data_IF_020252848510
#
_entry.id   IF_020252848510
#
_cell.length_a   1.000
_cell.length_b   1.000
_cell.length_c   1.000
_cell.angle_alpha   90.00
_cell.angle_beta   90.00
_cell.angle_gamma   90.00
#
_symmetry.space_group_name_H-M   'P 1'
#
loop_
_entity.id
_entity.type
_entity.pdbx_description
1 polymer ?
#
# COMPACT_ATOMS: atom_id res chain seq x y z
N UNK A 1 -3.98 18.63 -45.11
CA UNK A 1 -3.61 17.74 -46.14
C UNK A 1 -2.17 17.04 -45.42
N UNK A 2 -2.51 15.94 -45.06
CA UNK A 2 -1.75 14.76 -44.35
C UNK A 2 -1.55 14.63 -43.38
N UNK A 3 -2.04 14.11 -42.25
CA UNK A 3 -2.23 12.60 -42.07
C UNK A 3 -0.62 11.66 -41.21
N UNK A 4 -0.10 11.56 -40.70
CA UNK A 4 0.87 10.60 -40.30
C UNK A 4 0.09 10.27 -38.98
N UNK A 5 0.24 8.44 -39.17
CA UNK A 5 -0.22 8.12 -38.01
C UNK A 5 0.42 7.57 -36.73
N UNK A 6 -0.06 6.98 -35.83
CA UNK A 6 0.88 6.01 -34.58
C UNK A 6 1.25 4.97 -35.25
N UNK A 7 2.02 4.07 -34.57
CA UNK A 7 2.66 3.04 -34.87
C UNK A 7 2.19 1.99 -33.79
N UNK A 8 1.89 0.94 -34.61
CA UNK A 8 1.28 -0.40 -34.42
C UNK A 8 2.12 -1.68 -34.44
N UNK A 9 2.33 -2.35 -33.07
CA UNK A 9 2.33 -4.11 -33.44
C UNK A 9 3.64 -4.65 -33.73
N UNK A 10 4.49 -5.15 -32.75
CA UNK A 10 4.62 -6.87 -32.81
C UNK A 10 5.28 -7.19 -31.43
N UNK A 11 4.13 -8.12 -30.87
CA UNK A 11 4.39 -9.91 -31.63
C UNK A 11 5.07 -10.53 -30.74
N UNK A 12 5.05 -11.43 -29.91
CA UNK A 12 5.46 -12.43 -29.32
C UNK A 12 4.47 -13.72 -28.56
N UNK A 13 4.73 -14.56 -28.63
CA UNK A 13 4.09 -15.51 -29.27
C UNK A 13 3.03 -16.56 -28.06
N UNK A 14 2.05 -17.10 -28.24
CA UNK A 14 1.03 -18.05 -27.57
C UNK A 14 2.16 -19.92 -28.09
N UNK A 15 2.31 -20.03 -26.76
CA UNK A 15 2.46 -22.00 -27.02
C UNK A 15 3.25 -22.20 -25.60
N UNK A 16 2.20 -22.65 -25.01
CA UNK A 16 2.35 -24.24 -24.43
C UNK A 16 1.31 -24.87 -23.34
N UNK A 17 0.75 -25.64 -23.90
CA UNK A 17 -0.43 -26.23 -23.52
C UNK A 17 -0.06 -28.10 -23.99
N UNK A 18 0.12 -29.01 -22.73
CA UNK A 18 -0.34 -30.01 -22.14
C UNK A 18 0.20 -29.69 -20.66
N UNK A 19 -1.34 -30.67 -19.89
CA UNK A 19 -1.77 -31.94 -20.13
C UNK A 19 -1.57 -33.09 -19.88
N UNK A 20 -1.24 -33.19 -18.46
CA UNK A 20 -1.54 -34.66 -17.85
C UNK A 20 -2.38 -34.29 -16.36
N UNK A 21 -3.58 -34.69 -16.12
CA UNK A 21 -4.26 -35.67 -15.72
C UNK A 21 -4.17 -36.56 -14.81
N UNK A 22 -4.54 -36.85 -13.96
CA UNK A 22 -5.06 -37.74 -13.17
C UNK A 22 -4.78 -37.32 -11.53
N UNK A 23 -6.02 -37.82 -10.52
CA UNK A 23 -5.27 -38.08 -9.06
C UNK A 23 -6.71 -36.83 -8.52
N UNK A 24 -8.04 -37.17 -8.26
CA UNK A 24 -9.09 -38.19 -7.51
C UNK A 24 -8.65 -38.16 -5.81
N UNK A 25 -9.93 -37.92 -5.46
CA UNK A 25 -9.89 -38.19 -4.32
C UNK A 25 -9.81 -36.56 -3.37
N UNK A 26 -11.14 -36.02 -2.80
CA UNK A 26 -12.21 -37.17 -2.39
C UNK A 26 -12.94 -35.80 -1.14
N UNK A 27 -14.16 -35.80 -0.84
CA UNK A 27 -14.94 -34.86 0.05
C UNK A 27 -15.25 -34.17 -0.50
N UNK A 28 -16.69 -34.23 -1.23
CA UNK A 28 -17.08 -33.71 -1.27
C UNK A 28 -18.57 -34.04 -0.46
N UNK A 29 -17.97 -33.47 1.09
CA UNK A 29 -19.04 -34.07 2.12
C UNK A 29 -20.71 -33.08 2.16
N UNK A 30 -21.77 -33.15 0.87
CA UNK A 30 -22.44 -32.79 0.90
C UNK A 30 -23.15 -33.26 2.38
N UNK A 31 -23.80 -31.97 2.94
CA UNK A 31 -24.74 -31.33 3.73
C UNK A 31 -25.71 -32.49 3.87
N UNK A 32 -26.02 -33.74 3.66
CA UNK A 32 -27.13 -34.64 4.21
C UNK A 32 -28.12 -33.93 4.44
N UNK A 33 -29.01 -32.76 4.70
CA UNK A 33 -30.40 -32.33 5.20
C UNK A 33 -31.08 -33.53 4.96
N UNK A 34 -32.13 -33.79 5.65
CA UNK A 34 -32.73 -35.11 6.30
C UNK A 34 -34.33 -34.98 5.18
N UNK A 35 -33.95 -36.01 4.43
CA UNK A 35 -35.44 -36.40 3.75
C UNK A 35 -36.68 -36.18 4.80
N UNK A 36 -37.34 -34.81 5.20
CA UNK A 36 -38.36 -35.18 6.01
C UNK A 36 -39.26 -35.53 5.25
N UNK A 37 -39.63 -36.21 5.03
CA UNK A 37 -41.26 -37.23 4.87
C UNK A 37 -42.51 -36.81 5.47
N UNK A 38 -42.82 -35.66 4.35
CA UNK A 38 -44.63 -35.72 4.67
C UNK A 38 -45.32 -35.99 5.68
N UNK A 39 -44.89 -35.71 6.91
CA UNK A 39 -46.19 -36.08 8.03
C UNK A 39 -46.80 -34.85 8.29
N UNK A 40 -47.38 -34.11 7.32
CA UNK A 40 -48.02 -32.94 7.71
C UNK A 40 -49.45 -32.72 7.09
N UNK A 41 -50.34 -33.79 6.99
CA UNK A 41 -51.80 -33.39 6.00
C UNK A 41 -52.73 -34.77 6.48
N UNK A 42 -52.76 -34.65 7.95
CA UNK A 42 -53.58 -35.57 8.52
C UNK A 42 -54.45 -35.24 9.75
N UNK A 43 -54.30 -33.94 10.17
CA UNK A 43 -55.23 -33.28 11.63
C UNK A 43 -56.50 -32.40 11.48
N UNK A 44 -57.05 -32.30 10.06
CA UNK A 44 -58.69 -31.72 10.08
C UNK A 44 -59.23 -32.64 8.89
N UNK A 45 -59.37 -33.36 9.60
CA UNK A 45 -60.72 -34.37 9.48
C UNK A 45 -61.47 -35.10 10.33
N UNK A 46 -61.35 -35.08 11.44
CA UNK A 46 -61.94 -35.25 13.01
C UNK A 46 -63.58 -35.09 12.98
N UNK A 47 -63.95 -34.12 13.03
CA UNK A 47 -65.33 -33.36 12.97
C UNK A 47 -66.31 -33.62 12.10
N UNK A 48 -66.11 -34.08 10.98
CA UNK A 48 -67.11 -34.39 10.05
C UNK A 48 -67.54 -35.93 10.11
N UNK A 49 -67.13 -36.55 10.22
CA UNK A 49 -67.54 -38.33 10.33
C UNK A 49 -68.45 -38.56 11.45
N UNK A 50 -68.65 -37.50 12.34
CA UNK A 50 -69.86 -38.01 13.38
C UNK A 50 -71.16 -37.82 13.20
N UNK A 51 -71.35 -36.82 12.32
CA UNK A 51 -72.18 -35.92 12.16
C UNK A 51 -73.54 -37.37 10.90
N UNK A 52 -72.87 -38.63 10.79
CA UNK A 52 -73.43 -38.96 9.63
C UNK A 52 -74.29 -40.31 10.05
N UNK A 53 -73.66 -40.57 11.38
CA UNK A 53 -74.97 -41.85 11.89
C UNK A 53 -75.72 -41.78 13.00
N UNK A 54 -76.25 -40.67 12.88
CA UNK A 54 -77.59 -40.18 13.51
C UNK A 54 -78.50 -39.83 13.39
N UNK A 55 -79.58 -40.20 11.99
CA UNK A 55 -80.77 -39.40 11.73
C UNK A 55 -81.38 -40.58 10.92
N UNK A 56 -82.01 -41.36 11.50
CA UNK A 56 -83.64 -41.74 10.38
C UNK A 56 -84.61 -41.98 11.41
N UNK A 57 -84.52 -43.03 12.60
CA UNK A 57 -85.79 -42.98 13.39
C UNK A 57 -86.44 -42.44 14.69
N UNK A 58 -85.20 -40.97 15.09
CA UNK A 58 -85.75 -40.08 15.61
C UNK A 58 -86.25 -39.03 15.61
N UNK A 59 -86.64 -38.23 14.57
CA UNK A 59 -87.00 -36.68 13.99
C UNK A 59 -88.64 -36.74 13.64
N UNK A 60 -89.02 -38.19 13.45
CA UNK A 60 -91.03 -37.69 13.45
C UNK A 60 -91.47 -37.99 15.11
N UNK A 61 -90.77 -38.24 16.00
CA UNK A 61 -91.24 -38.07 17.33
C UNK A 61 -91.69 -37.30 18.17
N UNK A 62 -90.45 -36.37 17.42
CA UNK A 62 -90.12 -34.81 18.37
C UNK A 62 -90.56 -33.89 17.53
N UNK A 63 -90.51 -33.85 16.50
CA UNK A 63 -91.55 -32.73 15.63
C UNK A 63 -93.51 -32.62 16.27
N UNK A 64 -93.97 -33.38 16.56
CA UNK A 64 -95.32 -33.89 17.24
C UNK A 64 -95.37 -33.02 18.38
N UNK A 65 -94.05 -33.24 19.40
CA UNK A 65 -94.45 -33.17 20.70
C UNK A 65 -93.47 -31.56 20.50
N UNK A 66 -93.41 -30.27 19.37
CA UNK A 66 -93.29 -29.03 19.65
C UNK A 66 -94.45 -28.52 19.18
N UNK A 67 -95.63 -29.27 17.99
CA UNK A 67 -96.30 -28.14 17.57
C UNK A 67 -97.75 -28.28 18.87
N UNK A 68 -97.31 -29.58 19.81
CA UNK A 68 -98.74 -29.02 21.04
C UNK A 68 -98.41 -27.87 21.87
N UNK A 69 -97.22 -27.72 22.10
CA UNK A 69 -96.37 -26.58 23.01
C UNK A 69 -96.07 -25.58 22.92
N UNK A 70 -96.16 -24.93 21.74
CA UNK A 70 -96.52 -23.60 20.95
C UNK A 70 -97.87 -23.25 20.85
N UNK A 71 -98.79 -24.30 20.70
CA UNK A 71 -99.94 -23.79 21.33
C UNK A 71 -100.57 -23.91 22.44
N UNK A 72 -99.87 -24.18 23.44
CA UNK A 72 -100.15 -24.19 25.02
C UNK A 72 -99.06 -22.33 25.19
N UNK A 73 -98.26 -21.78 24.92
CA UNK A 73 -97.41 -21.22 25.10
C UNK A 73 -98.15 -19.70 24.73
N UNK A 74 -98.40 -19.83 23.34
CA UNK A 74 -99.28 -18.93 22.12
C UNK A 74 -100.91 -18.56 23.48
N UNK A 75 -101.48 -19.46 24.57
CA UNK A 75 -102.27 -18.82 25.09
C UNK A 75 -102.46 -17.87 26.29
N UNK A 76 -100.91 -17.74 26.70
CA UNK A 76 -100.62 -16.91 27.68
C UNK A 76 -100.75 -14.97 27.42
N UNK A 77 -101.41 -14.41 27.46
CA UNK A 77 -101.76 -13.01 26.66
C UNK A 77 -100.58 -12.39 26.89
N UNK A 78 -99.71 -12.39 27.66
CA UNK A 78 -98.44 -11.38 27.89
C UNK A 78 -96.59 -11.83 27.86
N UNK A 79 -96.92 -12.89 28.37
CA UNK A 79 -95.42 -13.90 28.39
C UNK A 79 -94.93 -14.61 27.46
N UNK A 80 -95.73 -15.16 26.79
CA UNK A 80 -96.12 -16.37 25.69
C UNK A 80 -95.53 -15.94 24.88
N UNK A 81 -96.21 -14.54 23.67
CA UNK A 81 -95.30 -14.17 22.43
C UNK A 81 -93.99 -14.01 23.12
N UNK A 82 -93.09 -13.33 24.06
CA UNK A 82 -91.81 -12.95 24.54
C UNK A 82 -91.30 -14.27 24.56
N UNK A 83 -91.42 -15.16 24.79
CA UNK A 83 -90.66 -16.43 25.13
C UNK A 83 -90.92 -17.12 24.16
N UNK A 84 -91.39 -16.77 22.87
CA UNK A 84 -91.86 -17.61 21.63
C UNK A 84 -90.57 -16.73 20.69
N UNK A 85 -90.91 -15.48 20.74
CA UNK A 85 -90.05 -14.66 20.36
C UNK A 85 -88.24 -14.95 20.77
N UNK A 86 -88.47 -15.33 21.87
CA UNK A 86 -87.05 -15.54 22.35
C UNK A 86 -86.49 -17.08 22.22
N UNK A 87 -87.17 -17.58 21.83
CA UNK A 87 -87.42 -19.15 21.25
C UNK A 87 -86.75 -18.76 19.79
N UNK A 88 -87.42 -18.04 19.27
CA UNK A 88 -87.10 -17.85 17.52
C UNK A 88 -85.53 -17.33 17.58
N UNK A 89 -86.03 -16.08 18.01
CA UNK A 89 -84.21 -15.57 18.13
C UNK A 89 -83.04 -16.16 18.77
N UNK A 90 -83.10 -17.32 19.38
CA UNK A 90 -82.91 -18.31 20.44
C UNK A 90 -82.78 -19.77 18.52
N UNK A 91 -82.97 -20.02 18.08
CA UNK A 91 -83.12 -21.08 17.01
C UNK A 91 -82.31 -20.30 16.15
N UNK A 92 -82.94 -19.01 15.48
CA UNK A 92 -82.03 -18.40 14.62
C UNK A 92 -80.69 -17.86 14.27
N UNK A 93 -80.02 -17.92 15.77
CA UNK A 93 -78.86 -17.47 16.61
C UNK A 93 -78.55 -19.46 16.51
N UNK A 94 -79.13 -20.10 16.71
CA UNK A 94 -78.45 -21.49 16.72
C UNK A 94 -78.46 -22.16 15.38
N UNK A 95 -78.92 -21.11 14.66
CA UNK A 95 -78.99 -21.78 12.75
C UNK A 95 -77.31 -21.16 12.46
N UNK A 96 -77.56 -19.49 12.73
CA UNK A 96 -76.56 -19.15 11.86
C UNK A 96 -75.50 -19.05 12.61
N UNK A 97 -75.00 -20.02 13.70
CA UNK A 97 -73.65 -19.90 14.65
C UNK A 97 -73.08 -20.42 14.08
N UNK A 98 -73.11 -22.07 12.60
CA UNK A 98 -72.00 -22.43 12.47
C UNK A 98 -71.64 -21.86 11.45
N UNK A 99 -72.48 -21.36 10.42
CA UNK A 99 -71.85 -20.33 9.43
C UNK A 99 -71.12 -19.18 10.31
N UNK A 100 -71.09 -18.38 11.53
CA UNK A 100 -70.40 -17.84 12.14
C UNK A 100 -68.98 -17.98 12.11
N UNK A 101 -69.27 -19.42 12.75
CA UNK A 101 -67.98 -20.02 12.87
C UNK A 101 -66.97 -20.46 11.77
N UNK A 102 -67.78 -21.01 10.53
CA UNK A 102 -66.98 -21.23 9.29
C UNK A 102 -66.40 -19.67 8.93
N UNK A 103 -67.07 -18.83 8.60
CA UNK A 103 -66.65 -17.66 8.87
C UNK A 103 -65.37 -16.86 9.40
N UNK A 104 -65.59 -17.21 10.87
CA UNK A 104 -64.54 -16.75 12.11
C UNK A 104 -63.17 -17.38 11.52
N UNK A 105 -63.33 -19.03 11.11
CA UNK A 105 -62.50 -19.86 10.66
C UNK A 105 -61.80 -19.34 9.56
N UNK A 106 -62.71 -19.14 8.33
CA UNK A 106 -61.83 -18.33 7.28
C UNK A 106 -61.02 -17.08 7.35
N UNK A 107 -61.42 -16.14 8.23
CA UNK A 107 -60.90 -15.13 8.48
C UNK A 107 -59.68 -15.37 9.45
N UNK A 108 -59.61 -16.25 10.15
CA UNK A 108 -58.34 -16.45 11.29
C UNK A 108 -57.73 -17.00 9.87
N UNK A 109 -57.93 -18.14 9.38
CA UNK A 109 -56.83 -18.82 8.38
C UNK A 109 -56.40 -18.19 7.55
N UNK A 110 -56.74 -16.87 6.50
CA UNK A 110 -56.50 -15.57 6.26
C UNK A 110 -55.51 -14.48 7.08
N UNK A 111 -55.88 -14.55 7.97
CA UNK A 111 -54.80 -13.58 8.76
C UNK A 111 -53.43 -14.33 9.22
N UNK A 112 -53.69 -15.58 9.42
CA UNK A 112 -52.59 -16.29 9.45
C UNK A 112 -51.61 -16.72 8.50
N UNK A 113 -52.32 -16.91 7.30
CA UNK A 113 -51.45 -16.65 6.15
C UNK A 113 -50.50 -15.76 5.64
N UNK A 114 -51.94 -14.39 6.12
CA UNK A 114 -51.04 -12.91 5.87
C UNK A 114 -49.76 -12.82 7.00
N UNK A 115 -50.12 -13.04 8.00
CA UNK A 115 -48.58 -13.00 9.16
C UNK A 115 -47.67 -13.96 8.86
N UNK A 116 -48.02 -14.91 8.07
CA UNK A 116 -46.60 -16.23 7.65
C UNK A 116 -46.24 -15.78 6.45
N UNK A 117 -46.86 -14.86 5.50
CA UNK A 117 -46.48 -14.26 4.12
C UNK A 117 -45.29 -13.05 4.53
N UNK A 118 -46.33 -12.02 5.70
CA UNK A 118 -45.01 -11.44 5.84
C UNK A 118 -44.23 -11.24 6.82
N UNK A 119 -43.90 -12.56 7.65
CA UNK A 119 -42.68 -12.69 8.30
C UNK A 119 -41.88 -13.53 7.17
N UNK A 120 -42.22 -14.50 6.26
CA UNK A 120 -41.04 -15.36 5.34
C UNK A 120 -40.71 -14.01 4.48
N UNK A 121 -41.29 -12.83 4.27
CA UNK A 121 -40.34 -11.91 3.21
C UNK A 121 -39.61 -11.02 4.44
N UNK A 122 -39.79 -10.93 5.71
CA UNK A 122 -38.89 -10.85 6.52
C UNK A 122 -37.59 -11.45 6.45
N UNK A 123 -38.10 -12.65 6.89
CA UNK A 123 -37.28 -14.06 6.43
C UNK A 123 -35.94 -13.77 5.34
N UNK A 124 -36.77 -13.58 4.48
CA UNK A 124 -35.96 -13.75 2.51
C UNK A 124 -35.03 -12.26 2.82
N UNK A 125 -35.80 -11.53 3.15
CA UNK A 125 -35.30 -10.03 3.18
C UNK A 125 -33.84 -10.32 4.10
N UNK A 126 -33.69 -10.23 5.02
CA UNK A 126 -32.97 -10.63 6.32
C UNK A 126 -32.03 -11.84 5.91
N UNK A 127 -32.23 -12.72 5.19
CA UNK A 127 -31.33 -13.64 4.69
C UNK A 127 -30.55 -13.52 3.28
N UNK A 128 -31.07 -12.26 2.35
CA UNK A 128 -30.47 -11.60 1.33
C UNK A 128 -29.77 -10.58 2.05
N UNK A 129 -29.54 -10.14 2.80
CA UNK A 129 -28.93 -8.94 3.60
C UNK A 129 -27.54 -9.43 4.10
N UNK A 130 -28.03 -10.69 4.63
CA UNK A 130 -27.18 -11.69 5.78
C UNK A 130 -25.84 -12.04 4.42
N UNK A 131 -26.62 -12.45 3.31
CA UNK A 131 -25.68 -12.87 2.34
C UNK A 131 -24.68 -11.55 1.62
N UNK A 132 -25.14 -10.84 1.58
CA UNK A 132 -24.86 -9.61 0.78
C UNK A 132 -24.00 -8.64 1.97
N UNK A 133 -23.70 -9.23 2.98
CA UNK A 133 -22.85 -8.77 3.95
C UNK A 133 -21.44 -9.74 4.13
N UNK A 134 -21.93 -10.86 3.89
CA UNK A 134 -20.93 -12.23 3.94
C UNK A 134 -19.88 -12.15 2.63
N UNK A 135 -21.02 -11.89 1.32
CA UNK A 135 -20.14 -11.16 0.31
C UNK A 135 -18.95 -10.07 0.13
N UNK A 136 -19.34 -8.98 1.02
CA UNK A 136 -18.29 -7.99 1.06
C UNK A 136 -17.24 -8.10 1.99
N UNK A 137 -17.66 -9.08 3.19
CA UNK A 137 -16.57 -9.55 4.17
C UNK A 137 -15.57 -10.59 3.18
N UNK A 138 -16.00 -11.57 2.45
CA UNK A 138 -15.69 -11.66 1.59
C UNK A 138 -14.01 -11.67 1.01
N UNK A 139 -14.90 -10.43 0.26
CA UNK A 139 -14.39 -9.03 -0.71
C UNK A 139 -12.97 -8.82 0.00
N UNK A 140 -13.18 -8.49 1.38
CA UNK A 140 -12.56 -7.46 2.49
C UNK A 140 -11.72 -8.13 2.42
N UNK A 141 -11.42 -9.63 2.86
CA UNK A 141 -10.35 -10.48 3.33
C UNK A 141 -9.65 -10.98 1.74
N UNK A 142 -10.33 -11.09 0.77
CA UNK A 142 -9.24 -10.85 -0.81
C UNK A 142 -8.53 -9.47 -1.20
N UNK A 143 -9.08 -8.61 -0.43
CA UNK A 143 -8.37 -7.26 -0.63
C UNK A 143 -7.15 -6.95 0.17
N UNK A 144 -7.07 -7.74 1.53
CA UNK A 144 -6.52 -7.67 2.44
C UNK A 144 -5.34 -8.55 2.09
N UNK A 145 -5.75 -10.07 1.72
CA UNK A 145 -4.31 -10.82 1.12
C UNK A 145 -3.37 -10.36 -0.04
N UNK A 146 -4.32 -9.53 -0.59
CA UNK A 146 -3.32 -8.40 -1.75
C UNK A 146 -2.57 -7.87 -1.41
N UNK A 147 -3.14 -7.05 -0.19
CA UNK A 147 -2.17 -5.80 0.51
C UNK A 147 -1.10 -6.55 0.91
N UNK A 148 -1.34 -7.69 1.74
CA UNK A 148 -0.03 -8.64 2.17
C UNK A 148 0.42 -9.10 1.70
N UNK A 149 0.64 -9.51 0.37
CA UNK A 149 1.08 -9.85 -0.74
C UNK A 149 2.21 -9.21 -1.25
N UNK A 150 1.76 -7.64 -1.76
CA UNK A 150 2.50 -6.21 -1.88
C UNK A 150 3.56 -5.91 -0.98
N UNK A 151 2.93 -6.20 0.77
CA UNK A 151 3.85 -5.80 1.71
C UNK A 151 5.18 -6.57 1.60
N UNK A 152 5.12 -7.88 1.41
CA UNK A 152 5.61 -8.74 1.11
C UNK A 152 6.41 -8.57 0.24
N UNK A 153 6.15 -8.38 -0.78
CA UNK A 153 7.19 -7.91 -2.22
C UNK A 153 7.78 -6.68 -2.15
N UNK A 154 7.40 -5.72 -1.05
CA UNK A 154 8.02 -4.44 -1.20
C UNK A 154 8.79 -4.69 -0.01
N UNK A 155 8.81 -4.95 0.95
CA UNK A 155 9.82 -5.99 2.07
C UNK A 155 11.49 -6.45 1.46
N UNK A 156 10.76 -7.32 0.44
CA UNK A 156 12.25 -8.55 0.08
C UNK A 156 12.52 -6.95 -1.04
N UNK A 157 12.39 -6.19 -1.65
CA UNK A 157 12.94 -5.38 -2.89
C UNK A 157 13.40 -4.32 -1.72
N UNK A 158 13.44 -3.81 -0.69
CA UNK A 158 13.91 -3.05 0.17
C UNK A 158 15.37 -3.83 0.66
N UNK A 159 15.05 -5.40 0.80
CA UNK A 159 16.41 -5.90 1.69
C UNK A 159 17.36 -5.86 0.17
N UNK A 160 16.54 -6.17 -0.71
CA UNK A 160 17.35 -6.77 -1.75
C UNK A 160 18.14 -5.09 -2.60
N UNK A 161 17.39 -4.26 -2.53
CA UNK A 161 18.42 -2.45 -2.41
C UNK A 161 19.10 -2.40 -1.72
N UNK A 162 18.97 -3.02 -0.36
CA UNK A 162 20.34 -2.98 0.58
C UNK A 162 21.23 -3.78 0.24
N UNK A 163 21.12 -4.81 0.28
CA UNK A 163 22.11 -5.75 -0.57
C UNK A 163 22.98 -5.45 -1.70
N UNK A 164 22.17 -4.73 -2.50
CA UNK A 164 22.68 -4.33 -3.69
C UNK A 164 24.03 -3.42 -3.72
N UNK A 165 23.17 -2.21 -2.70
CA UNK A 165 24.03 -0.75 -2.45
C UNK A 165 25.37 -1.47 -1.49
N UNK A 166 25.08 -2.00 -0.52
CA UNK A 166 26.31 -3.05 0.41
C UNK A 166 27.33 -3.43 -0.90
N UNK A 167 27.10 -4.23 -1.59
CA UNK A 167 27.71 -5.10 -2.75
C UNK A 167 28.33 -3.79 -3.64
N UNK A 168 27.47 -2.46 -4.37
CA UNK A 168 28.14 -1.41 -4.88
C UNK A 168 28.90 -0.80 -3.99
N UNK A 169 29.54 -0.69 -2.76
CA UNK A 169 29.76 0.01 -1.78
C UNK A 169 31.24 -0.57 -1.54
N UNK A 170 31.14 -2.25 -2.07
CA UNK A 170 32.61 -3.18 -1.51
C UNK A 170 33.60 -2.45 -3.08
N UNK A 171 32.74 -2.89 -4.15
CA UNK A 171 33.30 -2.69 -5.07
C UNK A 171 33.77 -1.35 -5.79
N UNK A 172 33.08 -0.63 -4.92
CA UNK A 172 34.18 1.08 -4.93
C UNK A 172 35.37 1.00 -4.17
N UNK A 173 35.18 0.64 -3.29
CA UNK A 173 36.44 0.36 -2.19
C UNK A 173 38.12 -0.41 -3.21
N UNK A 174 37.12 -1.28 -3.59
CA UNK A 174 38.25 -2.28 -4.67
C UNK A 174 38.69 -1.52 -5.74
N UNK A 175 37.96 -1.27 -6.62
CA UNK A 175 38.75 0.18 -7.39
C UNK A 175 38.68 1.17 -6.74
N UNK A 176 38.73 1.84 -5.68
CA UNK A 176 39.75 3.03 -4.92
C UNK A 176 41.04 1.91 -4.99
N UNK A 177 41.36 0.82 -4.05
CA UNK A 177 42.15 -0.04 -3.83
C UNK A 177 43.35 0.15 -4.78
N UNK A 178 42.53 -0.64 -5.94
CA UNK A 178 43.57 -0.98 -7.48
C UNK A 178 44.01 0.71 -8.18
N UNK A 179 43.34 1.69 -7.95
CA UNK A 179 43.60 3.02 -8.37
C UNK A 179 44.84 3.34 -7.60
N UNK A 180 44.76 3.50 -6.11
CA UNK A 180 45.72 3.90 -5.48
C UNK A 180 47.04 2.35 -5.76
N UNK A 181 46.95 1.46 -6.08
CA UNK A 181 47.99 0.72 -6.75
C UNK A 181 48.53 1.17 -7.72
N UNK A 182 47.85 1.42 -8.73
CA UNK A 182 48.50 2.17 -9.92
C UNK A 182 48.82 3.33 -10.18
N UNK A 183 48.77 4.02 -8.91
CA UNK A 183 49.04 5.23 -8.68
C UNK A 183 50.05 4.97 -8.44
N UNK A 184 50.82 4.52 -7.66
CA UNK A 184 52.14 4.02 -6.80
C UNK A 184 52.94 3.51 -7.58
N UNK A 185 52.34 2.41 -8.83
CA UNK A 185 53.31 1.71 -9.72
C UNK A 185 53.64 2.75 -10.58
N UNK A 186 52.71 3.92 -11.24
CA UNK A 186 52.71 5.26 -11.98
C UNK A 186 54.35 5.98 -11.50
N UNK A 187 54.50 6.41 -10.55
CA UNK A 187 55.17 6.93 -9.58
C UNK A 187 56.40 6.21 -9.46
N UNK A 188 56.63 4.68 -9.29
CA UNK A 188 57.25 4.43 -9.16
C UNK A 188 58.74 3.93 -10.46
N UNK A 189 57.49 3.96 -11.40
CA UNK A 189 57.69 4.12 -13.31
C UNK A 189 58.78 5.28 -13.43
N UNK A 190 57.49 6.16 -13.64
CA UNK A 190 58.29 7.44 -13.81
C UNK A 190 59.87 7.71 -12.35
N UNK A 191 59.90 7.04 -11.75
CA UNK A 191 61.11 7.45 -10.97
C UNK A 191 62.31 6.69 -11.74
N UNK A 192 61.81 5.33 -11.63
CA UNK A 192 62.59 4.44 -12.13
C UNK A 192 63.56 5.18 -13.75
N UNK A 193 62.37 5.90 -14.43
CA UNK A 193 62.98 6.40 -15.78
C UNK A 193 63.59 7.82 -15.40
N UNK A 194 63.63 8.17 -14.71
CA UNK A 194 64.23 9.00 -14.61
C UNK A 194 65.91 8.93 -13.60
N UNK A 195 65.66 8.29 -13.15
CA UNK A 195 67.01 7.41 -12.59
C UNK A 195 67.87 6.74 -13.81
N UNK A 196 66.89 6.06 -14.57
CA UNK A 196 67.83 5.60 -15.84
C UNK A 196 67.86 7.16 -17.07
N UNK A 197 67.60 7.38 -16.45
CA UNK A 197 67.64 8.99 -17.53
C UNK A 197 68.92 9.37 -17.14
N UNK A 198 69.16 9.74 -15.56
CA UNK A 198 70.39 10.36 -15.19
C UNK A 198 71.71 9.26 -15.56
N UNK A 199 71.94 8.40 -15.11
CA UNK A 199 72.63 7.12 -15.26
C UNK A 199 72.90 7.50 -16.76
N UNK A 200 72.39 7.14 -17.95
CA UNK A 200 72.50 7.40 -19.21
C UNK A 200 73.42 8.67 -19.39
N UNK A 201 72.71 10.22 -18.84
CA UNK A 201 73.67 11.50 -18.85
C UNK A 201 74.88 10.83 -18.31
N UNK A 202 75.17 10.49 -16.55
CA UNK A 202 76.44 10.56 -16.67
C UNK A 202 77.43 9.04 -17.59
N UNK A 203 76.67 8.38 -18.29
CA UNK A 203 77.67 7.29 -18.60
C UNK A 203 78.41 8.03 -20.36
N UNK A 204 77.39 8.83 -20.54
CA UNK A 204 77.41 9.79 -21.87
C UNK A 204 78.91 10.85 -21.42
N UNK A 205 78.99 11.22 -20.10
CA UNK A 205 79.73 12.18 -19.49
C UNK A 205 81.49 11.73 -19.77
N UNK A 206 81.01 9.95 -19.18
CA UNK A 206 82.04 9.58 -19.01
C UNK A 206 82.76 9.06 -20.75
N UNK A 207 82.20 8.80 -21.36
CA UNK A 207 82.65 8.07 -22.59
C UNK A 207 82.92 9.54 -23.18
N UNK A 208 82.47 11.18 -22.96
CA UNK A 208 83.26 12.16 -23.35
C UNK A 208 84.48 12.76 -22.94
N UNK A 209 84.37 12.16 -21.22
CA UNK A 209 86.11 12.33 -20.77
C UNK A 209 86.85 11.02 -21.25
N UNK A 210 86.51 9.72 -21.40
CA UNK A 210 87.53 8.75 -22.05
C UNK A 210 87.81 9.00 -23.58
N UNK A 211 86.91 9.29 -24.20
CA UNK A 211 87.69 10.58 -25.31
C UNK A 211 88.19 10.84 -25.61
N UNK A 212 88.25 12.12 -24.73
CA UNK A 212 89.09 13.56 -24.20
C UNK A 212 90.69 13.15 -24.22
N UNK A 213 90.80 11.69 -22.86
CA UNK A 213 91.64 11.06 -22.48
C UNK A 213 92.61 10.31 -23.25
N UNK A 214 91.51 9.73 -24.58
CA UNK A 214 92.36 8.57 -25.49
C UNK A 214 92.82 9.63 -26.76
N UNK A 215 92.14 10.77 -27.09
CA UNK A 215 92.41 11.60 -28.27
C UNK A 215 93.54 12.68 -27.76
N UNK A 216 93.87 12.60 -26.64
CA UNK A 216 95.38 13.26 -25.96
C UNK A 216 96.35 12.36 -26.08
N UNK A 217 96.19 10.82 -25.91
CA UNK A 217 97.20 9.97 -26.08
C UNK A 217 97.38 9.86 -27.90
N UNK A 218 96.28 10.55 -28.93
CA UNK A 218 96.58 9.91 -30.07
C UNK A 218 96.83 11.09 -30.82
N UNK A 219 98.18 11.64 -30.76
CA UNK A 219 98.41 12.80 -31.81
C UNK A 219 100.29 12.44 -32.02
N UNK A 220 100.84 13.14 -32.92
CA UNK A 220 101.12 11.47 -34.23
C UNK A 220 102.53 10.95 -34.15
N UNK A 221 102.47 9.79 -34.81
CA UNK A 221 103.86 9.19 -35.23
C UNK A 221 103.25 8.80 -36.49
N UNK A 222 104.05 9.23 -37.32
CA UNK A 222 103.39 8.64 -39.29
C UNK A 222 103.30 7.30 -38.99
N UNK A 223 102.52 6.99 -40.45
CA UNK A 223 102.11 5.51 -40.48
C UNK A 223 103.35 4.33 -41.41
N UNK A 224 103.01 3.27 -41.82
CA UNK A 224 102.08 2.83 -42.97
C UNK A 224 101.91 1.93 -43.29
N UNK A 225 101.11 1.15 -43.98
CA UNK A 225 99.72 1.00 -44.35
C UNK A 225 100.14 -0.81 -44.77
N UNK A 226 99.19 -1.61 -45.03
CA UNK A 226 98.43 -2.47 -45.15
C UNK A 226 97.29 -3.25 -44.45
N UNK A 227 96.25 -4.28 -45.08
CA UNK A 227 95.70 -4.26 -46.16
C UNK A 227 94.75 -5.53 -45.97
N UNK A 228 93.61 -6.09 -46.35
CA UNK A 228 92.99 -7.67 -46.73
C UNK A 228 92.10 -7.56 -45.25
N UNK A 229 91.28 -7.41 -45.40
CA UNK A 229 89.77 -8.05 -45.99
C UNK A 229 88.70 -9.20 -45.32
N UNK A 230 87.85 -9.73 -45.44
CA UNK A 230 86.74 -9.23 -45.34
C UNK A 230 85.57 -9.97 -44.61
N UNK A 231 84.28 -9.76 -44.41
CA UNK A 231 82.65 -10.75 -44.40
C UNK A 231 82.36 -10.84 -42.78
N UNK A 232 80.90 -10.06 -43.17
CA UNK A 232 79.72 -11.34 -43.06
C UNK A 232 78.61 -10.35 -42.91
N UNK A 233 77.41 -10.55 -43.82
CA UNK A 233 75.83 -11.07 -43.60
C UNK A 233 75.19 -9.64 -42.73
N UNK A 234 74.43 -8.82 -43.84
CA UNK A 234 73.02 -8.63 -44.35
C UNK A 234 71.89 -8.46 -43.03
N UNK A 235 70.86 -7.79 -42.86
CA UNK A 235 70.63 -6.57 -43.43
C UNK A 235 69.41 -6.35 -42.99
N UNK A 236 68.64 -5.01 -42.87
CA UNK A 236 67.71 -4.37 -43.12
C UNK A 236 67.30 -2.72 -42.59
N UNK A 237 66.85 -1.74 -43.32
CA UNK A 237 67.13 -0.80 -42.84
C UNK A 237 65.31 -0.02 -42.53
N UNK A 238 65.03 -0.31 -41.66
CA UNK A 238 63.51 0.59 -41.31
C UNK A 238 63.89 1.86 -40.69
N UNK A 239 64.08 2.99 -41.71
CA UNK A 239 63.70 4.35 -41.62
C UNK A 239 61.96 4.20 -41.02
N UNK A 240 61.71 5.16 -39.77
CA UNK A 240 60.79 6.45 -39.27
C UNK A 240 61.66 7.36 -39.35
N UNK A 241 61.13 8.55 -40.44
CA UNK A 241 61.86 9.97 -39.96
C UNK A 241 61.25 10.43 -38.46
N UNK A 242 61.96 10.90 -37.34
CA UNK A 242 61.53 11.94 -36.58
C UNK A 242 62.19 12.83 -36.76
N UNK A 243 61.26 13.65 -37.68
CA UNK A 243 61.70 15.38 -37.99
C UNK A 243 61.34 16.24 -36.55
N UNK A 244 63.00 16.69 -36.36
CA UNK A 244 63.10 17.49 -35.31
C UNK A 244 62.45 19.09 -35.70
N UNK A 245 61.81 19.69 -34.81
CA UNK A 245 61.60 21.33 -35.14
C UNK A 245 61.15 21.87 -33.40
N UNK A 246 62.93 22.15 -32.66
CA UNK A 246 63.04 22.81 -31.99
C UNK A 246 62.81 24.72 -32.43
N UNK A 247 61.78 25.44 -31.89
CA UNK A 247 61.99 26.40 -30.88
C UNK A 247 61.44 27.64 -31.11
N UNK A 248 61.41 28.85 -30.54
CA UNK A 248 61.44 28.90 -28.82
C UNK A 248 60.34 30.04 -28.68
N UNK A 249 60.39 30.25 -27.30
CA UNK A 249 59.74 31.26 -26.79
C UNK A 249 59.83 32.73 -27.14
N UNK A 250 58.68 33.50 -27.58
CA UNK A 250 58.68 34.70 -26.47
C UNK A 250 57.28 35.37 -26.49
N UNK A 251 57.58 36.13 -25.66
CA UNK A 251 56.26 37.16 -24.92
C UNK A 251 56.20 38.48 -25.78
N UNK A 252 54.59 38.68 -25.94
CA UNK A 252 54.48 39.95 -26.47
C UNK A 252 52.75 40.24 -25.70
N UNK A 253 52.49 41.01 -24.92
CA UNK A 253 51.21 41.62 -24.82
C UNK A 253 50.62 42.35 -25.62
N UNK A 254 49.51 42.42 -26.37
CA UNK A 254 48.58 43.53 -26.03
C UNK A 254 46.91 43.48 -26.89
N UNK A 255 46.35 44.78 -25.97
CA UNK A 255 44.85 44.35 -25.94
C UNK A 255 44.45 44.28 -27.06
N UNK A 256 43.11 43.06 -27.57
CA UNK A 256 42.04 44.37 -28.39
C UNK A 256 40.69 43.34 -27.97
N UNK A 257 39.92 44.19 -27.56
CA UNK A 257 38.43 44.07 -27.00
C UNK A 257 37.94 43.59 -28.10
N UNK A 258 37.54 41.90 -28.62
CA UNK A 258 36.84 42.01 -30.36
C UNK A 258 36.01 40.51 -29.63
N UNK A 259 34.32 41.08 -29.53
CA UNK A 259 33.79 39.93 -29.43
C UNK A 259 33.53 38.52 -29.73
N UNK A 260 32.88 38.46 -28.45
CA UNK A 260 32.38 36.85 -27.96
C UNK A 260 31.72 35.85 -28.73
N UNK A 261 31.68 35.97 -30.44
CA UNK A 261 31.05 35.20 -31.29
C UNK A 261 31.63 34.39 -31.95
N UNK A 262 33.43 34.53 -32.24
CA UNK A 262 34.03 33.68 -33.32
C UNK A 262 34.94 32.91 -32.50
N UNK A 263 34.46 32.13 -31.62
CA UNK A 263 35.53 31.02 -30.74
C UNK A 263 34.46 29.71 -30.75
N UNK A 264 33.69 29.57 -31.54
CA UNK A 264 33.22 28.30 -32.49
C UNK A 264 34.03 27.68 -33.11
N UNK A 265 35.57 27.41 -33.28
CA UNK A 265 36.45 26.88 -33.39
C UNK A 265 37.22 25.75 -33.01
N UNK A 266 36.44 24.67 -33.55
CA UNK A 266 37.15 23.19 -33.31
C UNK A 266 37.06 22.77 -31.72
N UNK A 267 35.56 22.44 -31.11
CA UNK A 267 35.42 21.34 -30.38
C UNK A 267 35.99 19.98 -30.71
N UNK A 268 37.25 19.74 -30.18
CA UNK A 268 37.46 18.28 -30.73
C UNK A 268 36.34 17.54 -30.77
N UNK A 269 36.13 16.39 -31.77
CA UNK A 269 35.44 15.49 -31.21
C UNK A 269 34.88 14.44 -30.06
N UNK A 270 36.70 14.18 -29.07
CA UNK A 270 36.05 14.23 -28.01
C UNK A 270 35.40 14.92 -26.99
N UNK A 271 35.32 16.51 -27.25
CA UNK A 271 34.48 17.22 -26.05
C UNK A 271 33.45 17.51 -26.62
N UNK A 272 33.21 16.86 -27.85
CA UNK A 272 31.73 17.31 -28.24
C UNK A 272 30.78 15.89 -27.56
N UNK A 273 31.46 15.01 -27.53
CA UNK A 273 31.10 13.45 -26.96
C UNK A 273 30.78 13.52 -25.28
N UNK A 274 31.59 14.36 -24.66
CA UNK A 274 31.76 14.72 -22.85
C UNK A 274 30.63 15.73 -22.98
N UNK A 275 30.25 16.55 -23.64
CA UNK A 275 29.05 17.57 -23.29
C UNK A 275 27.90 17.29 -23.81
N UNK A 276 27.83 16.18 -24.81
CA UNK A 276 26.68 14.99 -24.78
C UNK A 276 26.24 14.37 -23.67
N UNK A 277 27.37 13.84 -22.95
CA UNK A 277 27.27 12.80 -21.63
C UNK A 277 26.96 14.10 -20.42
N UNK A 278 27.36 15.19 -19.82
CA UNK A 278 26.86 15.70 -19.27
C UNK A 278 25.68 16.06 -19.55
N UNK A 279 25.10 16.44 -20.37
CA UNK A 279 23.84 16.61 -20.88
C UNK A 279 22.95 15.71 -20.17
N UNK A 280 23.17 14.61 -20.53
CA UNK A 280 22.52 13.52 -20.79
C UNK A 280 22.83 12.88 -18.90
N UNK A 281 23.64 13.23 -18.12
CA UNK A 281 23.64 13.40 -16.72
C UNK A 281 23.06 13.99 -15.60
N UNK A 282 23.28 15.29 -16.64
CA UNK A 282 22.13 16.77 -15.91
C UNK A 282 20.60 16.62 -16.22
N UNK A 283 20.02 15.75 -17.38
CA UNK A 283 18.61 15.45 -17.37
C UNK A 283 18.14 14.38 -16.54
N UNK A 284 19.13 13.04 -16.07
CA UNK A 284 18.84 12.08 -15.21
C UNK A 284 18.77 12.68 -14.12
N UNK A 285 19.80 13.40 -13.18
CA UNK A 285 19.87 14.30 -12.20
C UNK A 285 18.43 15.24 -11.98
N UNK A 286 18.33 15.84 -12.96
CA UNK A 286 16.82 16.22 -12.88
C UNK A 286 15.66 15.17 -12.86
N UNK A 287 15.63 14.65 -13.41
CA UNK A 287 14.65 13.08 -13.64
C UNK A 287 14.65 12.65 -12.00
N UNK A 288 15.77 11.82 -11.36
CA UNK A 288 15.93 11.91 -9.55
C UNK A 288 15.64 12.66 -9.26
N UNK A 289 16.08 14.32 -9.62
CA UNK A 289 15.56 15.32 -7.99
C UNK A 289 13.82 15.27 -7.77
N UNK A 290 13.63 15.31 -9.22
CA UNK A 290 11.96 15.43 -9.75
C UNK A 290 11.27 13.75 -8.92
N UNK A 291 11.77 12.89 -9.40
CA UNK A 291 10.71 11.40 -8.31
C UNK A 291 11.49 11.29 -6.80
N UNK A 292 12.15 12.37 -6.33
CA UNK A 292 12.81 12.46 -4.69
C UNK A 292 11.47 13.45 -4.06
N UNK A 293 11.08 14.28 -4.95
CA UNK A 293 10.45 15.50 -4.60
C UNK A 293 9.07 15.02 -4.28
N UNK A 294 8.77 14.32 -5.05
CA UNK A 294 7.69 13.38 -5.28
C UNK A 294 7.08 12.48 -4.25
N UNK A 295 8.06 11.42 -4.11
CA UNK A 295 8.12 10.71 -3.16
C UNK A 295 8.11 11.63 -1.47
N UNK A 296 9.09 12.29 -1.43
CA UNK A 296 9.29 13.38 -0.27
C UNK A 296 7.15 13.78 -0.13
N UNK A 297 7.03 14.21 -1.62
CA UNK A 297 5.23 14.77 -1.19
C UNK A 297 4.69 13.68 -1.03
N UNK A 298 4.49 12.81 -1.49
CA UNK A 298 3.90 11.75 -1.13
C UNK A 298 3.65 10.44 -0.08
N UNK A 299 4.88 10.97 1.17
CA UNK A 299 5.04 10.29 2.08
C UNK A 299 4.67 11.40 2.97
N UNK A 300 4.99 12.57 2.62
CA UNK A 300 3.88 14.29 3.59
C UNK A 300 2.59 14.12 3.55
N UNK A 301 2.11 13.62 2.05
CA UNK A 301 0.87 13.30 2.36
C UNK A 301 -0.03 12.11 2.92
N UNK A 302 0.48 11.16 3.18
CA UNK A 302 0.20 9.42 3.65
C UNK A 302 -0.02 10.05 4.93
N UNK A 303 1.59 10.91 5.20
CA UNK A 303 1.51 11.55 6.67
C UNK A 303 0.38 12.35 7.27
N UNK A 304 0.17 13.08 6.48
CA UNK A 304 -1.11 14.24 6.54
C UNK A 304 -2.13 13.91 6.85
N UNK A 305 -2.48 12.89 5.77
CA UNK A 305 -3.74 12.17 6.35
C UNK A 305 -4.10 11.48 7.25
N UNK A 306 -5.44 11.58 7.76
CA UNK A 306 -5.55 10.90 9.02
C UNK A 306 -5.76 9.72 9.17
N UNK A 307 -5.41 8.68 9.67
CA UNK A 307 -5.95 7.10 9.45
C UNK A 307 -7.01 7.44 9.97
N UNK A 308 -8.28 6.40 8.93
CA UNK A 308 -9.38 5.97 9.69
C UNK A 308 -9.54 5.83 11.01
N UNK A 309 -9.10 5.21 11.71
CA UNK A 309 -8.78 4.36 12.97
C UNK A 309 -8.58 5.77 13.90
N UNK A 310 -7.89 6.60 13.37
CA UNK A 310 -7.22 7.27 14.17
C UNK A 310 -9.02 8.61 14.69
N UNK A 311 -9.59 9.28 13.40
CA UNK A 311 -10.82 9.01 13.61
C UNK A 311 -11.82 8.76 13.96
N UNK A 312 -11.77 7.53 14.00
CA UNK A 312 -12.56 6.66 14.76
C UNK A 312 -12.02 6.85 16.24
N UNK A 313 -10.74 6.53 16.86
CA UNK A 313 -10.49 6.62 17.86
C UNK A 313 -10.73 7.89 18.80
N UNK A 314 -10.70 8.96 17.80
CA UNK A 314 -11.09 10.45 18.20
C UNK A 314 -12.59 10.47 18.77
N UNK A 315 -13.38 10.03 17.49
CA UNK A 315 -15.14 10.02 18.12
C UNK A 315 -14.97 9.28 19.36
N UNK A 316 -14.82 8.13 19.70
CA UNK A 316 -14.66 7.49 21.27
C UNK A 316 -14.29 7.76 21.67
N UNK A 317 -13.45 8.99 22.34
CA UNK A 317 -12.82 9.53 23.14
C UNK A 317 -14.08 10.87 23.31
N UNK A 318 -14.47 11.52 22.26
CA UNK A 318 -15.69 12.53 22.37
C UNK A 318 -16.71 11.84 22.81
N UNK A 319 -17.06 10.79 22.27
CA UNK A 319 -18.67 10.28 22.89
C UNK A 319 -18.18 9.85 24.25
N UNK A 320 -17.04 9.26 24.90
CA UNK A 320 -16.66 8.70 25.81
C UNK A 320 -16.65 10.05 27.13
N UNK A 321 -16.12 11.40 26.48
CA UNK A 321 -16.10 12.73 27.24
C UNK A 321 -18.04 13.13 27.38
N UNK A 322 -18.58 12.88 26.57
CA UNK A 322 -19.96 13.45 26.64
C UNK A 322 -20.46 12.55 26.99
N UNK A 323 -20.44 11.88 27.34
CA UNK A 323 -21.36 10.66 28.35
C UNK A 323 -20.86 11.04 29.77
N UNK A 324 -19.33 11.07 30.30
CA UNK A 324 -18.92 11.54 31.32
C UNK A 324 -19.36 12.78 32.09
N UNK A 325 -19.52 13.53 30.93
CA UNK A 325 -20.34 15.02 30.98
C UNK A 325 -21.68 14.48 31.30
N UNK A 326 -22.65 13.99 30.41
CA UNK A 326 -24.11 14.21 30.91
C UNK A 326 -24.11 12.93 32.02
N UNK A 327 -23.33 12.35 32.59
CA UNK A 327 -23.08 11.95 33.85
C UNK A 327 -23.34 12.81 35.30
N UNK A 328 -22.39 13.67 34.71
CA UNK A 328 -22.11 14.95 35.65
C UNK A 328 -23.28 15.70 35.73
N UNK A 329 -23.99 16.17 35.04
CA UNK A 329 -25.10 17.05 34.63
C UNK A 329 -26.14 16.54 34.77
N UNK A 330 -26.57 15.24 34.91
CA UNK A 330 -27.63 14.53 35.08
C UNK A 330 -28.36 14.43 36.54
N UNK A 331 -27.17 14.86 37.58
CA UNK A 331 -27.68 15.28 38.78
C UNK A 331 -28.12 13.63 39.03
N UNK A 332 -27.65 12.38 39.08
CA UNK A 332 -27.90 11.19 39.98
C UNK A 332 -26.97 11.40 41.21
N UNK A 333 -27.52 12.25 42.22
CA UNK A 333 -26.70 12.20 43.27
C UNK A 333 -26.97 10.98 44.06
N UNK A 334 -26.44 10.54 44.98
CA UNK A 334 -26.54 9.81 45.99
C UNK A 334 -26.76 8.13 45.82
N UNK A 335 -26.21 7.61 45.19
CA UNK A 335 -26.08 6.16 45.56
C UNK A 335 -24.86 5.52 46.16
N UNK A 336 -24.96 4.78 46.81
CA UNK A 336 -23.74 4.28 47.81
C UNK A 336 -22.72 3.72 46.65
N UNK A 337 -21.40 3.99 46.72
CA UNK A 337 -20.70 3.42 46.11
C UNK A 337 -20.91 1.48 45.87
N UNK A 338 -21.44 1.20 44.54
CA UNK A 338 -21.04 -0.08 43.69
C UNK A 338 -19.72 -0.16 43.54
N UNK A 339 -18.86 -1.12 43.46
CA UNK A 339 -17.48 -1.66 43.42
C UNK A 339 -18.04 -1.13 41.93
N UNK A 340 -18.87 -1.52 41.20
CA UNK A 340 -18.97 -1.06 39.77
C UNK A 340 -18.97 0.47 39.41
N UNK A 341 -18.92 1.40 40.36
CA UNK A 341 -18.83 2.81 39.86
C UNK A 341 -16.97 3.57 40.27
N UNK A 342 -16.55 2.73 41.20
CA UNK A 342 -14.72 3.12 41.06
C UNK A 342 -14.53 2.40 39.84
N UNK A 343 -14.79 1.42 39.18
CA UNK A 343 -14.37 1.33 37.59
C UNK A 343 -14.40 2.04 36.56
N UNK A 344 -16.04 2.33 37.05
CA UNK A 344 -16.19 4.00 35.80
C UNK A 344 -15.89 5.05 36.21
N UNK A 345 -15.41 5.60 37.44
CA UNK A 345 -14.76 6.54 37.92
C UNK A 345 -13.08 6.88 37.80
N UNK A 346 -12.58 5.49 37.54
CA UNK A 346 -11.40 5.89 36.50
C UNK A 346 -11.13 5.97 35.82
N UNK A 347 -12.36 5.00 35.24
CA UNK A 347 -12.47 5.58 33.49
C UNK A 347 -12.98 6.81 32.99
N UNK A 348 -13.77 7.65 33.43
CA UNK A 348 -13.92 9.13 33.52
C UNK A 348 -12.86 10.14 34.18
N UNK A 349 -12.15 9.39 35.13
CA UNK A 349 -10.57 10.38 35.12
C UNK A 349 -9.51 10.50 34.54
N UNK A 350 -9.32 8.58 33.77
CA UNK A 350 -8.64 8.65 32.59
C UNK A 350 -9.24 9.51 31.02
N UNK A 351 -10.30 9.23 31.06
CA UNK A 351 -10.95 10.15 29.48
C UNK A 351 -10.96 11.79 29.84
N UNK A 352 -11.06 12.22 31.33
CA UNK A 352 -10.98 13.64 31.62
C UNK A 352 -9.08 14.26 31.49
N UNK A 353 -8.10 13.03 31.92
CA UNK A 353 -6.54 13.96 31.59
C UNK A 353 -5.99 13.77 30.10
N UNK A 354 -6.33 15.24 29.56
CA UNK A 354 -5.86 15.19 28.48
C UNK A 354 -4.58 14.45 28.15
N UNK A 355 -3.55 14.82 29.50
CA UNK A 355 -2.00 14.31 29.06
C UNK A 355 -2.39 12.42 28.75
N UNK A 356 -3.57 11.96 29.41
CA UNK A 356 -2.89 10.86 29.64
C UNK A 356 -3.63 10.17 27.88
N UNK A 357 -4.75 11.54 27.61
CA UNK A 357 -5.45 11.17 25.92
C UNK A 357 -4.04 10.96 25.20
N UNK A 358 -3.16 11.90 25.35
CA UNK A 358 -2.30 12.28 24.31
C UNK A 358 -1.32 11.48 24.33
N UNK A 359 -1.08 10.69 25.19
CA UNK A 359 0.09 10.16 25.73
C UNK A 359 -0.50 8.15 25.26
N UNK A 360 -1.96 8.00 25.29
CA UNK A 360 -2.39 7.14 24.86
C UNK A 360 -2.43 6.83 23.68
N UNK A 361 -2.68 8.43 22.49
CA UNK A 361 -2.67 8.51 20.77
C UNK A 361 -1.27 8.63 20.66
N UNK A 362 -0.18 9.38 21.15
CA UNK A 362 1.18 8.71 21.02
C UNK A 362 1.43 7.36 20.76
N UNK A 363 0.69 6.71 21.64
CA UNK A 363 1.61 5.22 22.07
C UNK A 363 0.76 4.33 20.92
N UNK A 364 -0.56 4.64 20.40
CA UNK A 364 -1.08 4.16 19.48
C UNK A 364 -0.97 4.19 18.20
N UNK A 365 0.03 5.52 17.86
CA UNK A 365 -0.15 6.20 16.49
C UNK A 365 1.28 6.98 16.64
N UNK A 366 2.56 6.02 16.59
CA UNK A 366 3.90 5.95 16.86
C UNK A 366 4.34 6.78 15.79
N UNK A 367 3.81 6.83 14.78
CA UNK A 367 4.08 7.40 13.01
C UNK A 367 4.02 9.16 13.20
N UNK A 368 2.71 9.63 14.11
CA UNK A 368 2.52 10.54 14.92
C UNK A 368 3.44 11.96 15.47
N UNK A 369 3.75 10.89 16.53
CA UNK A 369 4.64 11.11 17.44
C UNK A 369 6.24 11.78 17.19
N UNK A 370 6.63 11.04 15.86
CA UNK A 370 7.49 11.13 15.51
C UNK A 370 7.73 12.54 14.40
N UNK A 371 6.38 12.90 13.94
CA UNK A 371 6.43 13.98 12.88
C UNK A 371 6.22 15.44 13.87
N UNK A 372 5.92 15.61 14.88
CA UNK A 372 5.31 16.51 16.44
C UNK A 372 6.67 16.68 16.77
N UNK A 373 7.65 15.99 17.09
CA UNK A 373 8.87 16.19 17.95
C UNK A 373 10.31 16.25 16.65
N UNK A 374 9.59 15.74 15.37
CA UNK A 374 10.46 16.31 14.56
C UNK A 374 10.83 18.25 14.20
N UNK A 375 9.48 18.35 13.86
CA UNK A 375 9.38 19.32 13.32
C UNK A 375 9.55 20.66 14.47
N UNK A 376 9.32 20.36 16.06
CA UNK A 376 9.73 21.16 17.11
C UNK A 376 11.26 20.87 17.11
N UNK A 377 12.04 19.93 16.70
CA UNK A 377 13.83 20.17 16.20
C UNK A 377 14.03 20.79 15.49
N UNK A 378 13.04 21.51 14.31
CA UNK A 378 13.79 21.99 13.39
C UNK A 378 13.35 23.16 13.84
N UNK A 379 12.19 23.38 14.64
CA UNK A 379 12.02 25.08 14.93
C UNK A 379 13.41 25.37 15.80
N UNK A 380 13.67 24.43 16.95
CA UNK A 380 14.90 24.31 17.92
C UNK A 380 16.14 24.60 17.43
N UNK A 381 16.59 24.03 16.08
CA UNK A 381 17.35 24.77 15.37
C UNK A 381 17.24 25.52 14.76
N UNK A 382 16.33 25.86 13.99
CA UNK A 382 16.20 27.69 13.19
C UNK A 382 16.64 28.39 14.75
N UNK A 383 15.60 28.60 15.66
CA UNK A 383 16.33 29.35 16.45
C UNK A 383 17.59 29.77 17.04
N UNK A 384 18.25 28.37 17.30
CA UNK A 384 19.59 28.60 17.68
C UNK A 384 20.11 28.94 16.17
N UNK A 385 20.59 29.01 15.55
CA UNK A 385 21.16 29.15 14.06
C UNK A 385 21.36 30.91 14.04
N UNK A 386 19.63 31.00 14.37
CA UNK A 386 19.13 32.77 14.29
C UNK A 386 20.03 33.67 15.30
N UNK A 387 20.02 32.81 16.49
CA UNK A 387 20.93 33.57 18.16
C UNK A 387 22.47 33.36 17.34
N UNK A 388 22.94 32.44 16.90
CA UNK A 388 24.31 32.17 16.31
C UNK A 388 24.83 33.47 15.49
N UNK A 389 23.58 34.07 14.42
CA UNK A 389 24.08 34.87 13.77
C UNK A 389 24.07 36.38 14.29
N UNK A 390 23.32 35.97 15.55
CA UNK A 390 23.12 37.81 15.84
C UNK A 390 24.18 37.83 16.98
N UNK A 391 24.78 36.79 17.75
CA UNK A 391 26.14 37.13 18.16
C UNK A 391 27.42 36.96 17.35
N UNK A 392 27.15 36.48 16.24
CA UNK A 392 28.22 36.92 15.24
C UNK A 392 28.73 38.19 14.94
N UNK A 393 27.18 38.71 14.91
CA UNK A 393 26.93 40.35 14.45
C UNK A 393 27.64 41.64 15.63
N UNK A 394 27.35 41.36 16.89
CA UNK A 394 27.87 41.83 17.66
C UNK A 394 29.38 42.15 18.09
N UNK A 395 30.02 41.26 17.70
CA UNK A 395 31.48 41.17 17.87
C UNK A 395 32.81 41.75 17.31
N UNK A 396 31.79 42.90 15.97
CA UNK A 396 32.45 43.67 14.83
C UNK A 396 32.56 44.91 15.31
N UNK A 397 32.23 45.47 16.23
CA UNK A 397 31.78 47.30 16.86
C UNK A 397 33.06 47.56 17.41
N UNK A 398 34.61 48.24 16.97
CA UNK A 398 35.61 48.77 17.96
C UNK A 398 34.89 49.82 18.52
N UNK A 399 35.75 49.63 19.59
CA UNK A 399 35.28 50.99 20.62
C UNK A 399 35.90 52.19 19.92
N UNK A 400 35.13 53.57 20.43
CA UNK A 400 36.12 54.74 19.59
C UNK A 400 36.25 55.04 20.61
#
# INVERSE_FOLDING_TARGET
MDADKPLTADSLPSETAERILEGSGGDDEAPGGPLGSNESSAFLTGINLERQRRGSQGQEREAHAIENKGSVLASVPVAGPKVLNLFEQLNTLASTLPERVVQLLEQHEHDFMLAYKTHMYTVQKQFRELKGKADKEDERVRRDNRVQELEKELKWFMSEALRLDALCKDYRKEVGKWRSRAETLSEDRRYLEDQMKASKRQTKVLRAVLERAQASKSHPGPEPPSQMMPGNSSGQPGRRDMVISRDPQDMTAERSSGTMAEAAKKVSPEEAEYLTKIGELETELRGLRRTRKMLEDAVTERYARRSELEDFFLACVDEARKDASRRKYSGHGVRKMSPVNARQEAIDALVSSEEVLVFLYEKMFPHRASTVTAAAKVDNVATNSAAEKLLKSTRGRPAA
#
